data_IF_189292152781
#
_entry.id   IF_189292152781
#
_cell.length_a   1.000
_cell.length_b   1.000
_cell.length_c   1.000
_cell.angle_alpha   90.00
_cell.angle_beta   90.00
_cell.angle_gamma   90.00
#
_symmetry.space_group_name_H-M   'P 1'
#
loop_
_entity.id
_entity.type
_entity.pdbx_description
1 polymer ?
#
# COMPACT_ATOMS: atom_id res chain seq x y z
N UNK A 1 20.95 -7.27 -15.27
CA UNK A 1 19.97 -6.06 -14.64
C UNK A 1 18.78 -6.53 -14.03
N UNK A 2 18.72 -6.57 -12.78
CA UNK A 2 17.07 -6.65 -12.35
C UNK A 2 16.14 -6.29 -12.88
N UNK A 3 15.26 -7.14 -13.30
CA UNK A 3 14.03 -7.12 -13.92
C UNK A 3 12.99 -6.85 -13.02
N UNK A 4 11.62 -6.16 -12.97
CA UNK A 4 11.08 -5.85 -11.95
C UNK A 4 9.35 -6.32 -12.76
N UNK A 5 8.84 -6.79 -11.85
CA UNK A 5 7.32 -7.15 -11.52
C UNK A 5 6.51 -6.48 -11.65
N UNK A 6 5.85 -5.73 -12.46
CA UNK A 6 4.77 -4.69 -11.90
C UNK A 6 3.48 -5.03 -11.27
N UNK A 7 3.08 -5.00 -10.52
CA UNK A 7 1.78 -5.65 -9.38
C UNK A 7 1.04 -4.57 -9.93
N UNK A 8 0.91 -3.34 -9.12
CA UNK A 8 -0.12 -2.01 -9.83
C UNK A 8 0.78 -0.97 -9.68
N UNK A 9 -0.04 -0.01 -10.03
CA UNK A 9 0.92 1.53 -9.97
C UNK A 9 -0.33 2.72 -10.10
N UNK A 10 -0.13 3.87 -9.27
CA UNK A 10 -1.31 5.13 -9.67
C UNK A 10 -0.32 6.18 -9.48
N UNK A 11 -1.18 7.31 -9.73
CA UNK A 11 -0.65 8.77 -9.54
C UNK A 11 -0.10 8.84 -8.01
N UNK A 12 0.16 8.50 -7.29
CA UNK A 12 0.85 8.26 -5.95
C UNK A 12 2.02 6.89 -5.49
N UNK A 13 1.74 6.48 -6.53
CA UNK A 13 3.02 5.19 -5.91
C UNK A 13 2.97 3.86 -6.70
N UNK A 14 3.97 3.16 -7.19
CA UNK A 14 3.66 2.15 -7.68
C UNK A 14 4.19 0.65 -6.76
N UNK A 15 4.07 -0.55 -6.97
CA UNK A 15 3.81 -1.97 -6.61
C UNK A 15 4.64 -2.90 -7.10
N UNK A 16 5.59 -3.55 -6.83
CA UNK A 16 6.55 -4.22 -7.83
C UNK A 16 7.03 -5.40 -6.78
N UNK A 17 7.48 -6.59 -7.75
CA UNK A 17 7.96 -7.46 -7.00
C UNK A 17 9.72 -7.81 -7.81
N UNK A 18 10.56 -8.05 -6.86
CA UNK A 18 12.05 -7.94 -7.63
C UNK A 18 12.13 -9.14 -8.48
N UNK A 19 12.68 -9.61 -9.26
CA UNK A 19 13.22 -10.73 -10.45
C UNK A 19 14.69 -11.08 -10.09
N UNK A 20 15.21 -12.24 -9.86
CA UNK A 20 16.46 -12.59 -9.67
C UNK A 20 16.44 -13.82 -10.35
N UNK A 21 17.15 -13.84 -11.72
CA UNK A 21 17.59 -14.49 -12.50
C UNK A 21 16.25 -15.35 -13.56
N UNK A 22 15.41 -14.56 -14.05
CA UNK A 22 13.82 -15.43 -14.12
C UNK A 22 12.77 -15.84 -13.15
N UNK A 23 13.41 -15.63 -12.13
CA UNK A 23 12.92 -16.28 -10.66
C UNK A 23 11.97 -15.02 -10.11
N UNK A 24 10.32 -14.46 -10.10
CA UNK A 24 10.13 -13.35 -9.02
C UNK A 24 10.07 -13.80 -7.52
N UNK A 25 10.94 -13.07 -7.02
CA UNK A 25 10.53 -12.97 -5.59
C UNK A 25 9.43 -12.50 -5.37
N UNK A 26 8.11 -13.34 -4.73
CA UNK A 26 7.16 -12.84 -4.53
C UNK A 26 6.66 -12.96 -2.70
N UNK A 27 7.77 -13.17 -2.52
CA UNK A 27 8.30 -13.79 -0.97
C UNK A 27 8.00 -11.61 -0.57
N UNK A 28 8.26 -10.68 -0.87
CA UNK A 28 8.05 -9.33 -0.32
C UNK A 28 7.68 -8.61 -1.82
N UNK A 29 6.79 -7.70 -1.33
CA UNK A 29 5.90 -6.83 -2.35
C UNK A 29 7.04 -5.37 -1.93
N UNK A 30 7.54 -4.47 -3.34
CA UNK A 30 8.09 -3.39 -2.91
C UNK A 30 6.65 -2.33 -3.29
N UNK A 31 6.56 -1.42 -2.23
CA UNK A 31 5.79 -0.64 -2.75
C UNK A 31 6.52 0.47 -2.46
N UNK A 32 6.39 1.75 -3.16
CA UNK A 32 7.09 2.83 -3.71
C UNK A 32 6.23 4.05 -3.93
N UNK A 33 6.13 5.10 -2.82
CA UNK A 33 5.16 6.29 -2.78
C UNK A 33 6.24 7.23 -2.05
N UNK A 34 5.92 8.75 -2.11
CA UNK A 34 6.66 9.68 -1.85
C UNK A 34 8.05 9.47 -2.04
N UNK A 35 8.75 8.97 -3.04
CA UNK A 35 9.74 8.95 -2.99
C UNK A 35 10.92 7.92 -2.05
N UNK A 36 9.92 7.15 -1.09
CA UNK A 36 10.26 6.18 0.01
C UNK A 36 9.76 4.74 -0.61
N UNK A 37 10.73 3.98 -0.56
CA UNK A 37 10.42 2.40 -0.81
C UNK A 37 10.32 1.65 0.10
N UNK A 38 9.48 0.88 0.36
CA UNK A 38 8.97 0.29 1.18
C UNK A 38 9.30 -1.21 0.83
N UNK A 39 9.46 -2.33 1.97
CA UNK A 39 9.52 -4.20 1.38
C UNK A 39 8.82 -4.55 2.25
N UNK A 40 7.41 -4.80 1.98
CA UNK A 40 6.27 -5.63 2.52
C UNK A 40 6.05 -6.86 1.85
N UNK A 41 5.76 -7.49 3.44
CA UNK A 41 4.89 -9.04 3.33
C UNK A 41 3.51 -8.76 2.77
N UNK A 42 3.05 -9.99 2.65
CA UNK A 42 1.81 -9.57 2.28
C UNK A 42 1.03 -9.79 3.65
N UNK A 43 1.27 -9.98 4.56
CA UNK A 43 1.39 -9.93 6.11
C UNK A 43 1.08 -8.35 6.36
N UNK A 44 2.35 -7.76 6.12
CA UNK A 44 2.60 -6.41 6.46
C UNK A 44 1.88 -5.69 5.47
N UNK A 45 1.24 -5.81 4.44
CA UNK A 45 0.78 -5.21 3.41
C UNK A 45 -0.95 -4.91 4.30
N UNK A 46 -1.58 -6.48 4.18
CA UNK A 46 -3.00 -6.42 4.85
C UNK A 46 -2.64 -5.52 6.30
N UNK A 47 -1.63 -5.51 7.01
CA UNK A 47 -1.81 -4.58 8.62
C UNK A 47 -1.29 -3.17 7.77
N UNK A 48 -0.66 -2.78 6.97
CA UNK A 48 -0.72 -1.40 6.59
C UNK A 48 -2.04 -1.22 6.16
N UNK A 49 -2.74 -1.91 5.31
CA UNK A 49 -3.87 -1.46 4.92
C UNK A 49 -4.99 -1.18 6.06
N UNK A 50 -5.33 -1.95 7.10
CA UNK A 50 -6.04 -2.16 8.22
C UNK A 50 -5.24 -0.83 9.47
N UNK A 51 -4.30 -0.50 9.40
CA UNK A 51 -3.45 0.86 10.01
C UNK A 51 -4.51 1.76 8.68
N UNK A 52 -4.54 1.87 7.56
CA UNK A 52 -5.14 3.28 6.82
C UNK A 52 -6.37 3.20 7.13
N UNK A 53 -7.39 1.88 7.43
CA UNK A 53 -8.65 2.57 7.56
C UNK A 53 -9.25 2.67 8.82
N UNK A 54 -8.28 2.36 9.78
CA UNK A 54 -8.35 3.03 11.26
C UNK A 54 -8.22 3.98 11.41
N UNK A 55 -7.17 4.93 10.70
CA UNK A 55 -6.53 5.99 10.36
C UNK A 55 -7.56 6.61 9.92
N UNK A 56 -8.23 6.62 8.69
CA UNK A 56 -9.36 6.83 7.95
C UNK A 56 -10.83 6.86 9.35
N UNK A 57 -10.94 6.16 9.91
CA UNK A 57 -12.09 5.80 11.18
C UNK A 57 -12.03 7.08 11.80
N UNK A 58 -10.79 7.14 12.44
CA UNK A 58 -10.19 7.66 13.80
C UNK A 58 -10.29 9.63 13.27
N UNK A 59 -10.05 9.83 11.70
CA UNK A 59 -9.54 11.56 11.45
C UNK A 59 -11.39 11.33 11.07
N UNK A 60 -12.37 10.64 10.62
CA UNK A 60 -13.46 10.88 10.41
C UNK A 60 -14.38 11.25 11.28
N UNK A 61 -14.04 11.64 12.32
CA UNK A 61 -14.32 12.70 13.77
C UNK A 61 -14.09 14.14 13.52
N UNK A 62 -15.21 14.36 12.45
CA UNK A 62 -15.91 15.78 13.18
C UNK A 62 -16.79 16.22 11.89
N UNK A 63 -18.53 15.74 11.41
CA UNK A 63 -18.91 16.24 11.16
C UNK A 63 -19.07 17.91 10.83
N UNK A 64 -18.80 18.76 12.24
CA UNK A 64 -19.43 19.85 12.93
C UNK A 64 -18.03 20.83 12.66
N UNK A 65 -16.81 20.03 11.88
CA UNK A 65 -15.36 20.91 11.69
C UNK A 65 -15.61 22.07 10.46
N UNK A 66 -15.56 22.77 10.64
CA UNK A 66 -15.43 24.25 9.38
C UNK A 66 -14.17 24.38 8.48
N UNK A 67 -12.89 23.22 9.14
CA UNK A 67 -11.60 23.41 9.44
C UNK A 67 -11.30 22.04 8.52
N UNK A 68 -12.60 21.23 8.07
CA UNK A 68 -12.43 19.92 7.28
C UNK A 68 -11.67 20.31 6.23
N UNK A 69 -11.34 21.16 5.47
CA UNK A 69 -10.86 20.97 3.96
C UNK A 69 -9.30 21.99 4.28
N UNK A 70 -8.89 22.17 5.48
CA UNK A 70 -7.45 22.97 5.89
C UNK A 70 -6.72 22.22 6.47
N UNK A 71 -7.24 21.07 7.62
CA UNK A 71 -6.61 20.41 8.87
C UNK A 71 -5.34 19.39 7.92
N UNK A 72 -4.55 19.99 7.66
CA UNK A 72 -2.70 19.63 8.30
C UNK A 72 -2.47 18.13 8.39
N UNK A 73 -1.49 17.87 6.87
CA UNK A 73 -0.92 16.47 7.64
C UNK A 73 -1.36 15.41 8.69
N UNK A 74 -1.63 14.52 8.95
CA UNK A 74 -1.63 13.45 9.73
C UNK A 74 -0.35 12.63 9.67
N UNK A 75 0.03 11.52 11.50
CA UNK A 75 0.96 10.52 11.22
C UNK A 75 -0.03 9.27 10.50
N UNK A 76 0.72 8.91 9.44
CA UNK A 76 -0.13 7.41 9.16
C UNK A 76 1.07 6.58 9.72
N UNK A 77 0.79 5.85 10.43
CA UNK A 77 1.57 4.50 11.49
C UNK A 77 1.95 3.22 10.13
N UNK A 78 3.01 3.31 9.80
CA UNK A 78 3.69 2.57 9.06
C UNK A 78 3.70 0.61 9.74
N UNK A 79 3.34 -0.48 9.14
CA UNK A 79 3.64 -1.25 9.63
C UNK A 79 5.02 -1.37 10.11
N UNK A 80 6.00 -0.90 9.92
CA UNK A 80 7.31 -0.75 10.03
C UNK A 80 7.25 0.62 11.55
N UNK A 81 7.57 -0.15 12.74
CA UNK A 81 7.65 0.47 13.66
C UNK A 81 8.21 1.52 14.07
N UNK A 82 9.44 2.14 12.79
CA UNK A 82 10.58 3.44 13.11
C UNK A 82 9.86 4.41 12.51
N UNK A 83 9.02 4.31 11.10
CA UNK A 83 8.60 5.36 10.02
C UNK A 83 7.07 5.43 10.29
N UNK A 84 6.94 6.68 10.50
CA UNK A 84 6.00 7.86 10.58
C UNK A 84 5.25 8.51 9.31
N UNK A 85 4.46 8.66 8.67
CA UNK A 85 3.93 8.98 7.22
C UNK A 85 3.39 10.21 7.48
N UNK A 86 3.84 11.46 7.60
CA UNK A 86 2.87 12.49 6.97
C UNK A 86 2.21 12.55 5.72
N UNK A 87 0.82 12.44 5.86
CA UNK A 87 -0.09 12.47 4.75
C UNK A 87 -1.52 13.28 4.68
N UNK A 88 -2.15 13.82 3.72
CA UNK A 88 -3.22 14.00 3.43
C UNK A 88 -4.17 13.34 3.52
N UNK A 89 -5.38 13.95 3.26
CA UNK A 89 -6.46 13.02 3.21
C UNK A 89 -6.87 12.34 1.80
N UNK A 90 -6.31 12.82 0.78
CA UNK A 90 -6.35 12.83 -0.45
C UNK A 90 -4.96 11.58 -0.68
N UNK A 91 -4.44 12.20 -0.22
CA UNK A 91 -2.70 11.23 -0.19
C UNK A 91 -3.41 9.90 0.30
N UNK A 92 -3.72 9.71 1.58
CA UNK A 92 -4.07 8.90 2.40
C UNK A 92 -5.25 8.02 1.41
N UNK A 93 -6.26 8.46 0.77
CA UNK A 93 -7.18 7.76 0.00
C UNK A 93 -6.38 7.31 -1.16
N UNK A 94 -5.11 7.80 -1.65
CA UNK A 94 -4.16 7.36 -2.88
C UNK A 94 -3.50 6.10 -2.34
N UNK A 95 -2.97 6.19 -1.16
CA UNK A 95 -2.22 5.25 -0.72
C UNK A 95 -3.18 4.08 -0.56
N UNK A 96 -4.35 4.28 -0.15
CA UNK A 96 -5.15 2.83 0.33
C UNK A 96 -5.49 2.12 -1.05
N UNK A 97 -5.62 2.76 -2.07
CA UNK A 97 -5.98 2.41 -3.41
C UNK A 97 -4.80 1.98 -3.72
N UNK A 98 -3.43 2.33 -3.74
CA UNK A 98 -2.51 1.62 -4.22
C UNK A 98 -1.87 0.00 -3.41
N UNK A 99 -2.42 0.07 -2.18
CA UNK A 99 -2.28 -0.91 -1.23
C UNK A 99 -3.37 -2.15 -1.79
N UNK A 100 -5.06 -1.64 -1.43
CA UNK A 100 -5.72 -2.68 -2.19
C UNK A 100 -5.86 -2.94 -3.34
N UNK A 101 -5.23 -2.33 -4.47
CA UNK A 101 -4.82 -2.70 -6.00
C UNK A 101 -3.92 -3.41 -5.72
N UNK A 102 -2.81 -3.41 -5.21
CA UNK A 102 -1.58 -4.23 -5.11
C UNK A 102 -1.93 -5.58 -4.58
N UNK A 103 -2.31 -5.70 -3.16
CA UNK A 103 -3.21 -6.54 -2.61
C UNK A 103 -4.36 -7.55 -3.38
N UNK A 104 -5.01 -6.63 -4.11
CA UNK A 104 -6.23 -7.60 -4.75
C UNK A 104 -5.78 -7.99 -6.27
N UNK A 105 -3.94 -7.72 -7.19
CA UNK A 105 -3.58 -8.16 -7.88
C UNK A 105 -3.15 -9.64 -7.23
N UNK A 106 -3.01 -9.31 -6.64
CA UNK A 106 -1.59 -10.94 -5.95
C UNK A 106 -1.99 -11.63 -5.68
N UNK A 107 -3.69 -11.43 -5.05
CA UNK A 107 -4.84 -12.67 -4.91
C UNK A 107 -5.13 -13.04 -6.59
N UNK A 108 -5.46 -12.14 -7.01
CA UNK A 108 -5.90 -12.60 -8.56
C UNK A 108 -4.90 -13.71 -9.29
N UNK A 109 -3.55 -12.69 -8.89
CA UNK A 109 -2.57 -13.94 -9.53
C UNK A 109 -2.39 -15.17 -9.08
N UNK A 110 -2.57 -15.41 -7.49
CA UNK A 110 -2.82 -16.68 -6.99
C UNK A 110 -4.00 -16.96 -7.26
N UNK A 111 -5.00 -16.69 -7.53
CA UNK A 111 -6.35 -17.27 -7.96
C UNK A 111 -6.41 -17.76 -9.46
N UNK A 112 -5.59 -17.21 -10.44
CA UNK A 112 -4.95 -17.30 -11.38
C UNK A 112 -4.43 -18.42 -11.97
N UNK A 113 -3.16 -18.35 -11.12
CA UNK A 113 -1.49 -19.33 -11.54
C UNK A 113 -2.16 -19.81 -9.96
N UNK A 114 -2.59 -20.09 -8.97
CA UNK A 114 -1.73 -21.04 -8.20
C UNK A 114 -3.20 -22.09 -8.48
N UNK A 115 -3.39 -23.09 -7.19
CA UNK A 115 -3.89 -24.33 -6.65
C UNK A 115 -4.98 -24.44 -7.75
N UNK A 116 -5.60 -23.67 -8.24
CA UNK A 116 -6.94 -23.75 -8.81
C UNK A 116 -6.96 -24.70 -9.72
N UNK A 117 -5.82 -25.45 -10.69
CA UNK A 117 -5.77 -25.68 -11.60
C UNK A 117 -6.16 -27.70 -11.00
N UNK A 118 -6.82 -28.32 -10.40
CA UNK A 118 -7.85 -29.27 -10.39
C UNK A 118 -8.50 -29.99 -11.27
#
# INVERSE_FOLDING_TARGET
MREIEQIYHNNFGIAFYWKDHNITISDKVQLVFKETGFYFTIEELNLFCNLIEDSMIENACCEACEMKYSCHKFLLKTPCNSIDLAVNMTELKSIKDLVEGSLFKIELDEYVYGVGMN
#
